data_IF_484782466238
#
_entry.id   IF_484782466238
#
_cell.length_a   1.000
_cell.length_b   1.000
_cell.length_c   1.000
_cell.angle_alpha   90.00
_cell.angle_beta   90.00
_cell.angle_gamma   90.00
#
_symmetry.space_group_name_H-M   'P 1'
#
loop_
_entity.id
_entity.type
_entity.pdbx_description
1 polymer ?
#
# COMPACT_ATOMS: atom_id res chain seq x y z
N UNK A 1 6.93 -32.94 62.21
CA UNK A 1 7.69 -32.06 61.07
C UNK A 1 8.04 -32.61 59.58
N UNK A 2 6.56 -32.16 58.97
CA UNK A 2 6.44 -33.10 57.78
C UNK A 2 5.87 -31.85 56.42
N UNK A 3 5.12 -30.67 56.95
CA UNK A 3 4.44 -30.34 55.85
C UNK A 3 4.46 -29.02 55.87
N UNK A 4 5.92 -28.38 56.03
CA UNK A 4 6.43 -26.95 55.52
C UNK A 4 7.23 -27.11 54.11
N UNK A 5 7.58 -28.10 53.96
CA UNK A 5 8.08 -28.32 52.32
C UNK A 5 7.79 -28.29 51.36
N UNK A 6 6.11 -28.71 51.96
CA UNK A 6 5.17 -28.85 50.34
C UNK A 6 5.05 -27.54 50.38
N UNK A 7 4.56 -26.70 50.58
CA UNK A 7 4.38 -25.03 50.65
C UNK A 7 5.18 -24.54 49.92
N UNK A 8 6.67 -24.60 50.47
CA UNK A 8 7.82 -24.32 49.90
C UNK A 8 7.80 -24.24 48.27
N UNK A 9 7.58 -25.69 47.88
CA UNK A 9 7.86 -26.29 46.76
C UNK A 9 6.50 -25.88 45.54
N UNK A 10 5.33 -25.37 46.18
CA UNK A 10 4.40 -24.83 45.49
C UNK A 10 4.37 -23.21 45.07
N UNK A 11 5.00 -22.35 46.22
CA UNK A 11 5.62 -21.17 46.18
C UNK A 11 6.34 -20.91 44.90
N UNK A 12 7.50 -21.54 44.95
CA UNK A 12 8.58 -21.20 43.91
C UNK A 12 8.08 -21.78 42.42
N UNK A 13 7.16 -22.83 42.18
CA UNK A 13 6.50 -23.13 40.90
C UNK A 13 5.36 -22.07 40.40
N UNK A 14 5.05 -21.05 41.65
CA UNK A 14 3.86 -20.23 40.98
C UNK A 14 4.99 -18.83 40.32
N UNK A 15 6.42 -18.60 40.69
CA UNK A 15 6.84 -17.29 40.48
C UNK A 15 7.46 -18.16 38.93
N UNK A 16 7.50 -19.25 38.35
CA UNK A 16 8.28 -19.78 37.26
C UNK A 16 6.78 -19.74 36.02
N UNK A 17 5.66 -19.40 36.36
CA UNK A 17 4.33 -19.36 35.95
C UNK A 17 4.09 -17.24 35.45
N UNK A 18 5.30 -16.80 35.69
CA UNK A 18 5.49 -15.48 35.35
C UNK A 18 6.13 -15.88 33.80
N UNK A 19 5.40 -16.60 32.95
CA UNK A 19 5.57 -16.97 31.48
C UNK A 19 5.42 -15.43 31.13
N UNK A 20 6.37 -14.44 30.43
CA UNK A 20 5.99 -13.61 29.68
C UNK A 20 5.95 -14.01 28.02
N UNK A 21 4.02 -13.72 28.67
CA UNK A 21 3.45 -13.78 27.06
C UNK A 21 3.94 -13.12 26.07
N UNK A 22 4.35 -12.95 24.87
CA UNK A 22 4.71 -12.02 24.05
C UNK A 22 3.44 -11.34 24.19
N UNK A 23 3.53 -9.60 24.40
CA UNK A 23 2.58 -8.75 24.14
C UNK A 23 2.30 -8.57 23.08
N UNK A 24 1.42 -9.33 22.18
CA UNK A 24 1.72 -8.90 20.47
C UNK A 24 0.45 -7.52 20.83
N UNK A 25 1.08 -6.38 20.91
CA UNK A 25 0.83 -5.20 20.72
C UNK A 25 1.05 -4.55 19.45
N UNK A 26 -0.50 -4.73 19.09
CA UNK A 26 -1.11 -3.86 17.86
C UNK A 26 -0.22 -2.25 17.19
N UNK A 27 0.75 -2.69 16.48
CA UNK A 27 1.37 -1.36 16.34
C UNK A 27 0.79 -0.99 15.18
N UNK A 28 -0.31 0.20 15.43
CA UNK A 28 -0.29 1.20 14.52
C UNK A 28 0.08 2.29 13.30
N UNK A 29 0.61 2.28 12.74
CA UNK A 29 1.34 3.00 11.89
C UNK A 29 0.42 3.84 10.82
N UNK A 30 0.29 4.82 10.98
CA UNK A 30 -0.49 5.57 10.05
C UNK A 30 0.53 6.76 8.80
N UNK A 31 0.26 6.46 7.67
CA UNK A 31 0.99 7.44 6.79
C UNK A 31 0.20 8.16 6.16
N UNK A 32 0.97 10.09 6.11
CA UNK A 32 -0.01 11.06 5.69
C UNK A 32 0.55 11.23 4.23
N UNK A 33 0.05 11.23 3.60
CA UNK A 33 0.12 10.88 1.67
C UNK A 33 -0.74 12.20 0.96
N UNK A 34 0.37 13.00 0.27
CA UNK A 34 -0.56 14.24 -0.72
C UNK A 34 -1.29 13.39 -1.43
N UNK A 35 -2.76 13.43 -1.45
CA UNK A 35 -3.37 12.32 -2.48
C UNK A 35 -4.50 13.49 -3.45
N UNK A 36 -3.95 14.97 -2.83
CA UNK A 36 -4.33 15.72 -3.90
C UNK A 36 -3.55 16.87 -4.11
N UNK A 37 -3.37 17.88 -5.38
CA UNK A 37 -2.48 18.71 -5.48
C UNK A 37 -1.08 18.49 -6.31
N UNK A 38 -0.05 19.42 -6.55
CA UNK A 38 0.63 18.82 -7.21
C UNK A 38 2.03 17.80 -7.15
N UNK A 39 1.62 17.68 -5.76
CA UNK A 39 2.87 16.21 -4.66
C UNK A 39 1.72 15.22 -5.17
N UNK A 40 1.03 14.54 -5.42
CA UNK A 40 -0.09 13.75 -5.63
C UNK A 40 0.64 12.24 -6.95
N UNK A 41 1.20 13.17 -7.51
CA UNK A 41 2.12 12.27 -8.54
C UNK A 41 2.75 11.39 -8.07
N UNK A 42 3.57 11.96 -6.65
CA UNK A 42 4.39 10.84 -6.03
C UNK A 42 3.00 10.34 -4.64
N UNK A 43 2.70 11.19 -3.77
CA UNK A 43 1.67 10.43 -3.24
C UNK A 43 0.80 9.37 -3.33
N UNK A 44 0.21 9.47 -4.36
CA UNK A 44 -0.58 8.32 -4.96
C UNK A 44 0.30 6.80 -5.13
N UNK A 45 1.24 6.51 -5.86
CA UNK A 45 1.97 5.52 -5.91
C UNK A 45 2.60 5.20 -4.71
N UNK A 46 2.90 6.14 -3.74
CA UNK A 46 3.29 6.02 -1.95
C UNK A 46 2.35 4.92 -1.30
N UNK A 47 1.23 5.69 -1.79
CA UNK A 47 -0.43 5.26 -1.23
C UNK A 47 -0.34 3.75 -1.68
N UNK A 48 -0.65 3.15 -2.95
CA UNK A 48 -0.74 1.99 -3.47
C UNK A 48 0.21 0.85 -3.04
N UNK A 49 1.49 1.62 -2.68
CA UNK A 49 3.10 1.18 -1.85
C UNK A 49 2.30 0.42 -0.98
N UNK A 50 2.08 1.32 -0.30
CA UNK A 50 1.63 0.88 1.32
C UNK A 50 0.74 0.18 1.37
N UNK A 51 -0.85 0.00 0.80
CA UNK A 51 -1.85 -0.70 0.39
C UNK A 51 -1.09 -2.01 -0.30
N UNK A 52 -0.16 -2.58 -0.84
CA UNK A 52 0.31 -3.39 -1.24
C UNK A 52 1.04 -4.57 -0.43
N UNK A 53 1.44 -4.02 0.30
CA UNK A 53 2.47 -4.38 1.66
C UNK A 53 1.77 -5.19 2.57
N UNK A 54 0.63 -5.54 2.52
CA UNK A 54 0.03 -6.46 3.04
C UNK A 54 0.18 -8.14 2.81
N UNK A 55 0.96 -8.25 1.55
CA UNK A 55 1.17 -9.56 0.90
C UNK A 55 2.92 -9.49 0.47
N UNK A 56 3.42 -10.49 0.38
CA UNK A 56 4.86 -10.56 0.11
C UNK A 56 5.00 -10.30 -1.44
N UNK A 57 5.51 -9.72 -2.52
CA UNK A 57 5.78 -9.83 -3.48
C UNK A 57 6.47 -11.26 -3.95
N UNK A 58 5.76 -11.73 -4.94
CA UNK A 58 5.91 -12.66 -5.38
C UNK A 58 4.85 -13.85 -5.15
N UNK A 59 4.04 -13.52 -4.40
CA UNK A 59 3.37 -14.72 -4.02
C UNK A 59 2.02 -15.01 -4.59
N UNK A 60 1.14 -15.91 -4.77
CA UNK A 60 -0.15 -15.93 -5.13
C UNK A 60 -1.18 -14.82 -4.58
N UNK A 61 -1.11 -14.33 -3.16
CA UNK A 61 -1.71 -13.36 -2.41
C UNK A 61 -1.50 -11.53 -2.88
N UNK A 62 0.06 -11.70 -3.49
CA UNK A 62 0.30 -10.41 -3.94
C UNK A 62 -0.17 -9.96 -5.01
N UNK A 63 -0.20 -11.18 -6.10
CA UNK A 63 -0.63 -11.19 -6.99
C UNK A 63 -2.19 -11.17 -7.24
N UNK A 64 -3.14 -11.35 -6.33
CA UNK A 64 -4.07 -11.01 -5.85
C UNK A 64 -4.95 -9.23 -5.33
N UNK A 65 -3.62 -8.97 -4.58
CA UNK A 65 -3.61 -8.18 -4.08
C UNK A 65 -3.07 -6.80 -4.68
N UNK A 66 -2.54 -7.18 -5.68
CA UNK A 66 -1.73 -6.03 -6.96
C UNK A 66 -3.04 -4.91 -7.58
N UNK A 67 -3.96 -5.65 -8.35
CA UNK A 67 -5.03 -4.55 -9.01
C UNK A 67 -5.94 -3.78 -7.97
N UNK A 68 -6.46 -4.86 -6.82
CA UNK A 68 -6.64 -4.06 -5.88
C UNK A 68 -6.42 -2.21 -5.37
N UNK A 69 -4.51 -2.53 -5.35
CA UNK A 69 -3.99 -1.29 -4.80
C UNK A 69 -3.88 -0.40 -5.85
N UNK A 70 -4.11 -1.18 -7.46
CA UNK A 70 -3.47 -0.05 -8.03
C UNK A 70 -5.00 0.63 -8.92
N UNK A 71 -6.18 -0.37 -9.42
CA UNK A 71 -7.38 0.36 -9.97
C UNK A 71 -8.08 1.47 -9.13
N UNK A 72 -7.42 2.13 -8.07
CA UNK A 72 -8.37 3.31 -7.15
C UNK A 72 -7.68 4.48 -8.34
N UNK A 73 -6.77 4.56 -8.59
CA UNK A 73 -5.94 5.08 -9.39
C UNK A 73 -7.05 6.60 -10.12
N UNK A 74 -7.39 7.71 -9.19
CA UNK A 74 -7.97 8.41 -10.47
C UNK A 74 -7.39 10.10 -10.28
N UNK A 75 -7.44 10.50 -11.86
CA UNK A 75 -7.10 11.56 -12.19
C UNK A 75 -5.32 11.68 -11.84
N UNK A 76 -4.21 10.86 -11.93
CA UNK A 76 -2.67 10.21 -11.52
C UNK A 76 -2.28 11.25 -13.30
N UNK A 77 -2.35 12.35 -13.06
CA UNK A 77 -1.44 12.83 -14.41
C UNK A 77 0.13 11.96 -14.19
N UNK A 78 -0.06 11.81 -15.63
CA UNK A 78 1.76 11.12 -16.39
C UNK A 78 1.80 11.43 -17.48
N UNK A 79 3.51 11.24 -18.10
CA UNK A 79 3.82 11.82 -19.78
C UNK A 79 2.43 11.00 -20.29
N UNK A 80 2.02 10.28 -20.50
CA UNK A 80 0.41 10.16 -21.62
C UNK A 80 -0.67 10.66 -21.46
N UNK A 81 -0.88 11.52 -20.44
CA UNK A 81 -1.88 12.42 -20.08
C UNK A 81 -2.39 11.34 -18.46
N UNK A 82 -4.01 11.77 -18.28
CA UNK A 82 -4.35 11.80 -17.02
C UNK A 82 -5.31 10.15 -16.84
N UNK A 83 -4.57 9.85 -16.00
CA UNK A 83 -5.04 8.27 -15.71
C UNK A 83 -6.80 7.86 -14.30
N UNK A 84 -7.36 7.75 -14.97
CA UNK A 84 -9.04 7.21 -13.96
C UNK A 84 -8.71 5.78 -15.26
N UNK A 85 -8.26 5.11 -13.48
CA UNK A 85 -8.40 3.27 -13.97
C UNK A 85 -9.84 3.03 -12.83
N UNK A 86 -10.21 1.87 -13.75
CA UNK A 86 -11.08 0.98 -12.72
C UNK A 86 -11.09 -0.57 -13.50
N UNK A 87 -11.72 -1.36 -12.81
CA UNK A 87 -11.96 -2.76 -12.67
C UNK A 87 -12.27 -2.97 -14.60
N UNK A 88 -12.96 -2.30 -15.32
CA UNK A 88 -13.48 -2.30 -16.65
C UNK A 88 -12.66 -1.73 -17.85
N UNK A 89 -11.95 -0.52 -17.31
CA UNK A 89 -11.00 0.08 -18.18
C UNK A 89 -9.49 0.09 -17.73
N UNK A 90 -8.69 -0.32 -18.32
CA UNK A 90 -7.13 -0.61 -17.88
C UNK A 90 -7.20 0.45 -18.39
N UNK A 91 -7.03 0.81 -19.47
CA UNK A 91 -6.56 2.19 -20.26
C UNK A 91 -6.71 3.17 -19.49
N UNK A 92 -7.76 3.62 -18.58
CA UNK A 92 -8.02 4.60 -18.29
C UNK A 92 -7.62 6.47 -18.73
N UNK A 93 -7.15 6.56 -20.11
CA UNK A 93 -7.25 7.34 -20.49
C UNK A 93 -8.43 8.30 -20.89
N UNK A 94 -8.52 9.33 -21.05
CA UNK A 94 -9.95 10.30 -21.71
C UNK A 94 -9.25 10.82 -23.02
N UNK A 95 -9.90 12.11 -23.94
CA UNK A 95 -9.87 12.54 -24.96
C UNK A 95 -8.56 13.45 -24.66
N UNK A 96 -7.95 13.66 -23.25
CA UNK A 96 -7.01 14.53 -23.07
C UNK A 96 -5.72 13.60 -23.56
N UNK A 97 -5.36 12.19 -23.59
CA UNK A 97 -4.43 11.64 -23.68
C UNK A 97 -3.85 11.85 -25.29
N UNK A 98 -4.88 12.06 -25.82
CA UNK A 98 -4.72 12.00 -27.16
C UNK A 98 -4.85 13.54 -28.04
N UNK A 99 -4.03 13.71 -28.73
CA UNK A 99 -3.70 14.81 -29.46
C UNK A 99 -2.90 14.88 -31.07
N UNK A 100 -3.45 15.68 -31.96
CA UNK A 100 -2.80 15.14 -33.32
C UNK A 100 -1.35 16.04 -33.59
N UNK A 101 -0.51 15.56 -34.04
CA UNK A 101 0.30 16.39 -34.14
C UNK A 101 1.15 16.42 -35.77
N UNK A 102 1.60 17.24 -36.45
CA UNK A 102 1.79 17.86 -37.55
C UNK A 102 3.50 17.94 -37.80
N UNK A 103 4.11 17.29 -38.65
CA UNK A 103 5.87 17.84 -38.96
C UNK A 103 5.18 19.42 -39.70
N UNK A 104 5.82 20.25 -39.60
CA UNK A 104 5.88 21.31 -40.41
C UNK A 104 7.46 22.14 -40.19
N UNK A 105 8.06 21.42 -41.20
CA UNK A 105 9.24 22.66 -42.02
C UNK A 105 10.43 21.56 -40.68
N UNK A 106 9.74 20.19 -40.09
CA UNK A 106 10.98 19.57 -39.48
C UNK A 106 10.73 19.91 -38.10
N UNK A 107 9.33 20.21 -37.74
CA UNK A 107 9.26 20.46 -36.16
C UNK A 107 8.08 20.01 -36.05
N UNK A 108 7.67 19.44 -35.21
CA UNK A 108 6.68 18.66 -34.58
C UNK A 108 5.74 20.10 -33.72
N UNK A 109 4.24 19.68 -34.77
CA UNK A 109 3.88 21.39 -34.39
C UNK A 109 2.18 20.94 -33.85
N UNK A 110 1.47 20.75 -33.03
CA UNK A 110 0.23 20.62 -32.45
C UNK A 110 -0.46 20.87 -33.66
N UNK A 111 -1.75 19.96 -33.87
CA UNK A 111 -2.44 20.48 -35.06
C UNK A 111 -4.00 20.95 -34.22
N UNK A 112 -4.28 22.35 -34.58
CA UNK A 112 -5.43 22.49 -33.53
C UNK A 112 -6.78 22.67 -34.70
#
# INVERSE_FOLDING_TARGET
MSNAWRWIGIGVAACAAGWSLPAAADVKIGVTLSATGPAASLGIPEKNTIALNTAQPGTPAFRDALPRGLEPGRDVAASHGVFNLSATDHAGLDERASGMVQIVDGRWQWVR
#
